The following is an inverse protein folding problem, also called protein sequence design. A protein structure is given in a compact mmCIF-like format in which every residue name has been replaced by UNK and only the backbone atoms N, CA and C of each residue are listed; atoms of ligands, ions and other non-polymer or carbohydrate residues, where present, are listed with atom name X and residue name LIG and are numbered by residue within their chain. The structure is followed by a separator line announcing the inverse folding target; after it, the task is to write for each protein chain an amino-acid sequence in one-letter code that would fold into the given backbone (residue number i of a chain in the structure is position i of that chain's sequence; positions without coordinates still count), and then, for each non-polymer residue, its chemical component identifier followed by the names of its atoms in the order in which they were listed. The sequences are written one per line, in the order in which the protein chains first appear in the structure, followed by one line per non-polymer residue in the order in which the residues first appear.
data_IF_589084289454
#
_entry.id   IF_589084289454
#
_cell.length_a   1.000
_cell.length_b   1.000
_cell.length_c   1.000
_cell.angle_alpha   90.00
_cell.angle_beta   90.00
_cell.angle_gamma   90.00
#
_symmetry.space_group_name_H-M   'P 1'
#
loop_
_entity.id
_entity.type
_entity.pdbx_description
1 polymer ?
#
# COMPACT_ATOMS: atom_id res chain seq x y z
N UNK A 1 27.83 -27.03 9.79
CA UNK A 1 27.53 -26.55 11.11
C UNK A 1 26.29 -25.85 10.12
N UNK A 2 25.29 -25.39 10.65
CA UNK A 2 23.60 -24.54 10.73
C UNK A 2 23.76 -23.55 11.47
N UNK A 3 24.28 -22.24 11.70
CA UNK A 3 23.55 -21.47 12.62
C UNK A 3 22.50 -21.63 12.81
N UNK A 4 22.30 -22.11 14.44
CA UNK A 4 21.44 -22.09 15.38
C UNK A 4 20.45 -20.46 15.17
N UNK A 5 19.51 -21.27 14.56
CA UNK A 5 18.35 -19.64 14.23
C UNK A 5 17.69 -19.60 15.20
N UNK A 6 17.32 -17.92 16.12
CA UNK A 6 16.71 -17.29 17.02
C UNK A 6 15.16 -18.29 16.82
N UNK A 7 14.85 -18.39 18.52
CA UNK A 7 13.36 -18.84 18.49
C UNK A 7 12.53 -18.02 17.81
N UNK A 8 11.47 -17.83 17.24
CA UNK A 8 10.53 -16.95 16.72
C UNK A 8 9.87 -16.97 18.08
N UNK A 9 9.23 -15.81 17.88
CA UNK A 9 8.39 -15.01 18.83
C UNK A 9 7.03 -15.91 19.14
N UNK A 10 7.10 -17.15 20.10
CA UNK A 10 5.93 -17.40 20.54
C UNK A 10 6.61 -19.27 20.76
N UNK A 11 7.72 -19.11 20.37
CA UNK A 11 8.14 -20.36 20.49
C UNK A 11 7.17 -22.27 19.72
N UNK A 12 6.63 -23.04 20.35
CA UNK A 12 5.94 -23.81 20.31
C UNK A 12 4.38 -23.26 20.26
N UNK A 13 4.28 -22.41 20.76
CA UNK A 13 2.41 -22.16 20.67
C UNK A 13 2.66 -21.43 19.56
N UNK A 14 0.85 -21.94 19.06
CA UNK A 14 0.44 -21.44 17.88
C UNK A 14 0.23 -20.05 17.42
N UNK A 15 0.68 -19.48 16.30
CA UNK A 15 0.85 -18.61 16.07
C UNK A 15 -0.17 -17.56 15.98
N UNK A 16 -0.36 -16.16 16.64
CA UNK A 16 -1.87 -15.72 16.67
C UNK A 16 -2.04 -15.24 15.77
N UNK A 17 -3.64 -14.97 15.69
CA UNK A 17 -4.70 -14.96 14.22
C UNK A 17 -5.57 -13.40 14.37
N UNK A 18 -5.21 -12.49 15.19
CA UNK A 18 -6.02 -11.62 15.06
C UNK A 18 -5.10 -10.26 14.12
N UNK A 19 -5.98 -9.13 14.24
CA UNK A 19 -5.47 -7.44 13.60
C UNK A 19 -4.67 -7.06 14.16
N UNK A 20 -4.39 -7.43 15.41
CA UNK A 20 -3.74 -6.46 16.36
C UNK A 20 -2.03 -6.57 15.81
N UNK A 21 -1.56 -4.88 16.16
CA UNK A 21 -0.29 -5.11 15.48
C UNK A 21 1.16 -5.91 16.46
N UNK A 22 0.64 -6.10 17.58
CA UNK A 22 1.36 -7.65 17.64
C UNK A 22 1.32 -9.11 17.12
N UNK A 23 0.47 -8.97 16.86
CA UNK A 23 0.18 -10.20 16.29
C UNK A 23 0.09 -10.62 14.41
N UNK A 24 0.20 -9.60 13.96
CA UNK A 24 0.90 -9.25 12.56
C UNK A 24 2.10 -9.22 12.57
N UNK A 25 2.79 -8.44 13.67
CA UNK A 25 4.30 -8.61 13.99
C UNK A 25 4.78 -10.20 14.07
N UNK A 26 4.46 -10.74 15.05
CA UNK A 26 4.53 -12.15 15.42
C UNK A 26 4.68 -13.35 14.06
N UNK A 27 3.58 -12.82 13.15
CA UNK A 27 2.96 -13.96 11.93
C UNK A 27 4.07 -13.38 11.23
N UNK A 28 4.57 -12.18 10.75
CA UNK A 28 5.68 -11.79 9.80
C UNK A 28 7.04 -12.24 10.33
N UNK A 29 6.93 -12.08 11.69
CA UNK A 29 8.64 -12.80 12.24
C UNK A 29 8.70 -14.60 11.85
N UNK A 30 7.72 -15.07 12.11
CA UNK A 30 7.56 -16.18 12.17
C UNK A 30 7.77 -16.99 10.55
N UNK A 31 6.88 -16.18 9.43
CA UNK A 31 6.58 -16.53 8.45
C UNK A 31 8.54 -16.45 7.60
N UNK A 32 8.20 -15.24 7.86
CA UNK A 32 9.57 -14.28 7.06
C UNK A 32 10.87 -15.56 7.47
N UNK A 33 11.21 -15.83 8.56
CA UNK A 33 12.53 -16.61 8.95
C UNK A 33 12.45 -17.56 8.14
N UNK A 34 10.66 -18.17 8.13
CA UNK A 34 10.88 -20.00 7.55
C UNK A 34 10.63 -19.89 5.73
N UNK A 35 10.99 -18.91 5.51
CA UNK A 35 10.84 -18.85 3.59
C UNK A 35 11.92 -19.54 3.60
N UNK A 36 11.71 -20.55 2.25
CA UNK A 36 12.99 -21.03 1.32
C UNK A 36 13.76 -20.08 0.80
N UNK A 37 15.15 -20.32 1.07
CA UNK A 37 15.98 -19.68 0.41
C UNK A 37 15.61 -19.36 -1.43
N UNK A 38 15.30 -18.12 -1.74
CA UNK A 38 14.82 -18.69 -3.21
C UNK A 38 16.19 -18.59 -4.23
N UNK A 39 15.49 -19.10 -4.96
CA UNK A 39 16.76 -19.79 -6.64
C UNK A 39 15.78 -18.80 -7.47
N UNK A 40 15.43 -17.66 -7.32
CA UNK A 40 15.19 -16.66 -8.56
C UNK A 40 14.27 -15.43 -7.68
N UNK A 41 14.60 -14.19 -9.07
CA UNK A 41 13.98 -13.26 -8.51
C UNK A 41 12.62 -13.25 -7.27
N UNK A 42 12.19 -13.45 -8.99
CA UNK A 42 10.32 -13.87 -8.69
C UNK A 42 9.91 -15.04 -7.82
N UNK A 43 10.79 -16.38 -7.57
CA UNK A 43 10.67 -16.86 -6.23
C UNK A 43 11.12 -16.10 -4.48
N UNK A 44 12.00 -14.30 -4.58
CA UNK A 44 12.29 -13.83 -3.88
C UNK A 44 10.83 -13.00 -3.34
N UNK A 45 10.44 -12.52 -4.15
CA UNK A 45 9.18 -11.34 -4.73
C UNK A 45 7.93 -12.22 -4.03
N UNK A 46 7.83 -13.36 -4.47
CA UNK A 46 6.55 -14.02 -4.43
C UNK A 46 6.63 -14.49 -2.78
N UNK A 47 7.24 -15.13 -2.67
CA UNK A 47 7.56 -15.54 -0.97
C UNK A 47 7.26 -14.48 -0.06
N UNK A 48 7.59 -13.07 -0.03
CA UNK A 48 7.79 -11.70 0.83
C UNK A 48 6.23 -11.59 0.38
N UNK A 49 5.35 -11.86 -0.85
CA UNK A 49 4.23 -11.18 -1.38
C UNK A 49 3.42 -12.08 -0.51
N UNK A 50 3.93 -13.71 -0.24
CA UNK A 50 2.89 -14.33 0.79
C UNK A 50 2.55 -14.25 2.37
N UNK A 51 4.10 -13.72 2.44
CA UNK A 51 3.89 -12.84 3.83
C UNK A 51 2.96 -11.73 4.15
N UNK A 52 3.31 -10.63 3.32
CA UNK A 52 2.41 -9.97 3.23
C UNK A 52 1.36 -9.77 3.05
N UNK A 53 0.63 -11.03 2.46
CA UNK A 53 -1.00 -11.29 1.93
C UNK A 53 -1.32 -11.70 3.62
N UNK A 54 -0.32 -12.55 4.44
CA UNK A 54 -0.94 -13.57 5.66
C UNK A 54 -0.97 -12.01 7.02
N UNK A 55 0.05 -10.95 6.77
CA UNK A 55 -0.22 -10.25 7.60
C UNK A 55 -1.46 -8.96 7.25
N UNK A 56 -1.43 -8.75 6.19
CA UNK A 56 -2.59 -7.82 5.90
C UNK A 56 -3.95 -7.90 6.49
N UNK A 57 -4.55 -6.48 6.52
CA UNK A 57 -6.01 -6.83 7.35
C UNK A 57 -6.91 -6.42 6.31
N UNK A 58 -7.86 -7.60 6.47
CA UNK A 58 -8.91 -7.63 5.54
C UNK A 58 -10.11 -6.20 5.43
N UNK A 59 -10.48 -5.70 4.58
CA UNK A 59 -11.78 -4.99 4.88
C UNK A 59 -13.05 -5.78 5.99
N UNK A 60 -13.10 -4.38 6.79
CA UNK A 60 -14.21 -4.90 8.27
C UNK A 60 -14.95 -3.58 8.55
N UNK A 61 -15.67 -3.94 9.04
CA UNK A 61 -16.29 -3.15 9.77
C UNK A 61 -15.41 -2.99 11.26
N UNK A 62 -15.48 -1.74 11.45
CA UNK A 62 -14.70 -1.68 13.30
C UNK A 62 -15.32 -2.19 14.31
N UNK A 63 -14.82 -2.65 15.53
CA UNK A 63 -15.48 -3.09 16.27
C UNK A 63 -15.77 -2.13 17.17
N UNK A 64 -16.83 -2.35 17.41
CA UNK A 64 -17.36 -1.32 18.81
C UNK A 64 -15.97 -1.05 19.69
N UNK A 65 -16.11 0.30 19.70
CA UNK A 65 -14.93 0.82 21.23
C UNK A 65 -13.25 0.92 20.25
N UNK A 66 -13.33 0.61 18.91
CA UNK A 66 -12.12 0.71 18.54
C UNK A 66 -12.22 1.26 16.91
N UNK A 67 -12.32 2.32 16.86
CA UNK A 67 -12.38 3.48 15.71
C UNK A 67 -11.02 2.74 14.79
N UNK A 68 -10.21 2.76 15.21
CA UNK A 68 -8.43 2.38 14.58
C UNK A 68 -8.42 1.42 13.46
N UNK A 69 -9.66 1.22 13.63
CA UNK A 69 -9.65 -0.21 12.21
C UNK A 69 -9.29 0.29 11.19
N UNK A 70 -7.85 -0.35 10.49
CA UNK A 70 -7.51 0.11 9.50
C UNK A 70 -7.53 -1.23 8.43
N UNK A 71 -8.10 -1.07 7.10
CA UNK A 71 -7.90 -1.99 5.98
C UNK A 71 -6.60 -1.72 5.47
N UNK A 72 -5.69 -3.14 4.72
CA UNK A 72 -4.22 -2.85 3.86
C UNK A 72 -5.37 -2.20 2.46
N UNK A 73 -4.80 -1.24 2.42
CA UNK A 73 -5.43 -0.58 0.73
C UNK A 73 -4.05 -1.25 -0.38
N UNK A 74 -3.30 -1.28 0.15
CA UNK A 74 -2.13 -1.67 -0.40
C UNK A 74 -0.92 -2.31 -0.28
N UNK A 75 -0.15 -3.40 -0.90
CA UNK A 75 1.34 -3.84 -0.12
C UNK A 75 2.06 -3.47 -1.38
N UNK A 76 3.44 -3.33 -1.16
CA UNK A 76 4.86 -3.32 -1.69
C UNK A 76 5.55 -4.19 -1.47
N UNK A 77 6.51 -4.81 -2.54
CA UNK A 77 8.00 -5.29 -1.92
C UNK A 77 8.84 -4.54 -3.00
N UNK A 78 10.13 -4.53 -2.19
CA UNK A 78 11.12 -3.71 -3.19
C UNK A 78 11.79 -4.55 -2.97
N UNK A 79 12.48 -5.34 -4.21
CA UNK A 79 14.25 -5.93 -4.78
C UNK A 79 15.45 -5.03 -4.79
N UNK A 80 16.05 -4.66 -3.38
CA UNK A 80 17.33 -4.03 -3.42
C UNK A 80 18.13 -4.42 -4.58
N UNK A 81 17.92 -5.54 -4.87
CA UNK A 81 19.67 -6.67 -5.44
C UNK A 81 19.25 -6.21 -7.21
N UNK A 82 17.93 -6.03 -7.37
CA UNK A 82 17.77 -5.95 -8.78
C UNK A 82 17.16 -4.60 -9.38
N UNK A 83 16.76 -4.15 -8.42
CA UNK A 83 16.31 -2.43 -8.52
C UNK A 83 14.80 -2.45 -8.99
N UNK A 84 13.99 -3.24 -8.31
CA UNK A 84 11.90 -3.64 -8.80
C UNK A 84 11.45 -2.81 -7.22
N UNK A 85 10.86 -2.52 -7.95
CA UNK A 85 9.77 -2.22 -6.87
C UNK A 85 8.43 -2.31 -7.27
N UNK A 86 7.87 -3.54 -6.38
CA UNK A 86 6.41 -4.09 -6.87
C UNK A 86 5.36 -3.70 -5.84
N UNK A 87 4.56 -3.11 -6.67
CA UNK A 87 2.79 -2.65 -5.88
C UNK A 87 1.46 -3.30 -6.14
N UNK A 88 1.27 -3.47 -5.14
CA UNK A 88 -0.07 -4.67 -5.41
C UNK A 88 -1.43 -4.49 -4.76
N UNK A 89 -2.27 -3.15 -5.38
CA UNK A 89 -3.47 -2.65 -5.08
C UNK A 89 -4.72 -3.77 -4.04
N UNK A 90 -5.18 -3.91 -2.87
CA UNK A 90 -6.22 -4.15 -2.80
C UNK A 90 -7.42 -3.75 -2.87
N UNK A 91 -7.67 -2.48 -3.30
CA UNK A 91 -8.77 -1.74 -3.70
C UNK A 91 -9.20 -2.04 -5.19
N UNK A 92 -8.78 -2.01 -5.84
CA UNK A 92 -8.54 -2.33 -7.35
C UNK A 92 -7.43 -3.67 -6.98
N UNK A 93 -7.72 -4.56 -7.35
CA UNK A 93 -7.09 -5.97 -7.27
C UNK A 93 -5.94 -5.88 -8.87
N UNK A 94 -4.94 -5.59 -8.04
CA UNK A 94 -3.98 -5.36 -9.77
C UNK A 94 -2.38 -6.01 -8.91
N UNK A 95 -1.45 -6.19 -10.09
CA UNK A 95 -0.02 -6.08 -9.65
C UNK A 95 0.44 -5.30 -10.59
N UNK A 96 1.53 -4.60 -10.46
CA UNK A 96 2.18 -3.54 -11.48
C UNK A 96 3.30 -4.06 -10.89
N UNK A 97 4.86 -3.68 -11.05
CA UNK A 97 5.81 -3.16 -11.04
C UNK A 97 6.82 -2.29 -11.93
N UNK A 98 7.91 -1.36 -11.30
CA UNK A 98 8.79 -0.46 -11.89
C UNK A 98 10.09 -1.25 -11.62
N UNK A 99 10.85 -1.16 -13.14
CA UNK A 99 12.24 -1.71 -12.77
C UNK A 99 12.88 -0.20 -12.74
N UNK A 100 13.88 -0.14 -11.55
CA UNK A 100 14.56 1.37 -11.34
C UNK A 100 15.88 1.75 -12.56
N UNK A 101 15.98 0.54 -13.19
CA UNK A 101 17.09 0.16 -14.27
C UNK A 101 16.81 0.62 -15.30
N UNK A 102 15.30 1.14 -15.65
CA UNK A 102 14.48 2.00 -16.48
C UNK A 102 13.90 2.82 -16.73
N UNK A 103 14.79 3.41 -15.47
CA UNK A 103 14.26 5.11 -15.35
C UNK A 103 15.33 5.98 -15.06
N UNK A 104 15.32 7.41 -15.76
CA UNK A 104 16.37 8.29 -15.84
C UNK A 104 16.43 8.97 -14.41
N UNK A 105 17.65 9.14 -13.53
CA UNK A 105 17.96 9.39 -12.48
C UNK A 105 18.80 10.63 -12.33
N UNK A 106 19.22 10.80 -13.66
CA UNK A 106 20.33 12.27 -13.76
C UNK A 106 19.65 13.35 -13.05
N UNK A 107 20.92 14.29 -12.91
CA UNK A 107 20.80 15.72 -13.10
C UNK A 107 20.13 16.33 -13.67
N UNK A 108 19.01 17.14 -12.93
CA UNK A 108 18.14 17.30 -14.50
C UNK A 108 16.71 16.94 -15.58
N UNK A 109 16.64 15.38 -14.79
CA UNK A 109 15.23 14.79 -15.14
C UNK A 109 14.65 14.88 -15.08
N UNK A 110 13.16 15.25 -15.27
CA UNK A 110 12.00 15.51 -15.16
C UNK A 110 11.18 14.47 -13.85
N UNK A 111 10.56 15.46 -13.75
CA UNK A 111 9.62 14.43 -12.23
C UNK A 111 8.71 14.24 -12.90
N UNK A 112 8.62 12.91 -13.44
CA UNK A 112 7.73 11.59 -13.42
C UNK A 112 6.46 11.21 -12.36
N UNK A 113 5.56 10.85 -12.92
CA UNK A 113 4.55 9.99 -11.84
C UNK A 113 3.61 9.67 -12.82
N UNK A 114 3.65 7.83 -11.56
CA UNK A 114 2.26 6.85 -12.55
C UNK A 114 1.35 7.16 -11.71
N UNK A 115 0.33 7.32 -12.54
CA UNK A 115 -1.18 7.32 -11.72
C UNK A 115 -2.10 5.95 -11.43
N UNK A 116 -1.53 5.56 -10.06
CA UNK A 116 -1.80 4.22 -9.95
C UNK A 116 -3.89 4.13 -9.58
N UNK A 117 -4.66 5.29 -9.52
CA UNK A 117 -5.63 4.91 -10.13
C UNK A 117 -6.20 4.78 -11.59
N UNK A 118 -5.74 5.25 -12.71
CA UNK A 118 -6.46 5.40 -13.68
C UNK A 118 -5.55 4.43 -14.38
N UNK A 119 -4.62 4.53 -13.88
CA UNK A 119 -3.69 3.58 -15.03
C UNK A 119 -3.09 2.14 -14.57
N UNK A 120 -3.53 1.91 -13.45
CA UNK A 120 -3.52 0.29 -13.16
C UNK A 120 -4.91 0.05 -12.65
N UNK A 121 -6.19 0.81 -12.75
CA UNK A 121 -7.48 -0.05 -12.97
C UNK A 121 -7.82 -1.28 -13.12
N UNK A 122 -8.65 -2.05 -12.50
CA UNK A 122 -8.78 -3.35 -12.90
C UNK A 122 -9.46 -3.53 -14.10
N UNK A 123 -10.36 -2.45 -14.59
CA UNK A 123 -11.13 -2.30 -16.16
C UNK A 123 -10.31 -1.59 -16.80
N UNK A 124 -9.30 -1.39 -17.69
CA UNK A 124 -9.09 -0.32 -18.85
C UNK A 124 -7.50 -0.30 -18.05
N UNK A 125 -7.28 -0.40 -16.75
CA UNK A 125 -5.62 -0.37 -16.71
C UNK A 125 -4.30 -1.67 -17.51
N UNK A 126 -3.69 -1.25 -16.96
CA UNK A 126 -2.31 -1.80 -17.36
C UNK A 126 -2.09 -2.77 -16.01
N UNK A 127 -1.63 -3.92 -16.44
CA UNK A 127 -0.90 -4.80 -15.31
C UNK A 127 0.77 -5.24 -15.86
N UNK A 128 1.73 -5.39 -14.57
CA UNK A 128 2.61 -5.76 -14.99
C UNK A 128 3.81 -4.66 -14.94
N UNK A 129 4.55 -4.20 -15.84
CA UNK A 129 5.79 -3.50 -15.88
C UNK A 129 5.22 -2.54 -16.20
N UNK A 130 5.29 -1.73 -15.39
CA UNK A 130 4.88 0.34 -15.46
C UNK A 130 6.16 1.38 -15.87
N UNK A 131 7.20 0.87 -16.38
CA UNK A 131 8.22 1.59 -16.01
C UNK A 131 8.27 2.87 -17.29
N UNK A 132 7.19 2.22 -18.22
CA UNK A 132 7.41 3.50 -19.34
C UNK A 132 5.67 4.05 -19.59
N UNK A 133 5.19 3.96 -18.54
CA UNK A 133 3.94 4.45 -18.45
C UNK A 133 3.73 6.13 -16.96
N UNK A 134 5.54 6.03 -16.74
CA UNK A 134 5.02 7.49 -16.32
C UNK A 134 5.19 8.70 -17.15
N UNK A 135 4.46 9.66 -16.36
CA UNK A 135 4.03 10.58 -17.38
C UNK A 135 4.59 12.49 -16.82
N UNK A 136 4.90 13.49 -16.86
CA UNK A 136 5.34 14.82 -16.27
C UNK A 136 3.75 15.03 -15.85
N UNK A 137 3.61 15.52 -14.42
CA UNK A 137 2.10 15.54 -14.10
C UNK A 137 2.83 16.99 -13.63
N UNK A 138 4.18 17.59 -13.24
CA UNK A 138 4.56 18.77 -12.76
C UNK A 138 5.22 18.59 -11.37
N UNK A 139 5.54 19.56 -10.71
CA UNK A 139 6.61 19.12 -9.34
C UNK A 139 5.33 18.82 -8.36
N UNK A 140 6.41 17.48 -7.41
CA UNK A 140 5.34 17.17 -6.00
C UNK A 140 5.63 18.68 -4.92
N UNK A 141 4.22 18.53 -4.91
CA UNK A 141 4.16 19.88 -3.99
C UNK A 141 3.52 19.28 -2.82
N UNK A 142 4.68 18.97 -1.59
CA UNK A 142 4.23 18.36 -0.25
C UNK A 142 3.53 20.12 0.55
N UNK A 143 2.19 19.55 1.40
CA UNK A 143 1.70 20.27 2.29
C UNK A 143 2.55 21.03 3.61
N UNK A 144 2.64 21.76 3.12
CA UNK A 144 3.54 22.62 4.70
C UNK A 144 2.39 23.03 5.26
N UNK A 145 2.87 23.60 6.86
CA UNK A 145 2.25 24.40 7.62
C UNK A 145 1.58 26.01 6.81
N UNK A 146 2.00 26.49 6.13
CA UNK A 146 2.12 27.70 5.69
C UNK A 146 0.93 27.35 4.50
N UNK A 147 0.95 26.47 4.10
CA UNK A 147 -0.28 25.99 2.78
C UNK A 147 -1.42 25.45 3.49
N UNK A 148 -1.13 25.05 4.33
CA UNK A 148 -2.58 24.53 5.41
C UNK A 148 -3.25 25.71 5.84
N UNK A 149 -2.23 26.57 6.62
CA UNK A 149 -3.00 28.45 7.16
C UNK A 149 -3.77 28.89 5.87
N UNK A 150 -2.78 28.99 4.75
CA UNK A 150 -3.77 29.63 3.81
C UNK A 150 -5.03 28.91 3.49
N UNK A 151 -5.08 27.69 3.10
CA UNK A 151 -6.00 26.43 2.61
C UNK A 151 -7.48 26.64 3.95
N UNK A 152 -7.21 26.58 5.62
CA UNK A 152 -7.98 27.15 6.47
C UNK A 152 -8.72 28.42 6.57
N UNK A 153 -8.07 29.25 5.76
CA UNK A 153 -8.10 30.90 5.59
C UNK A 153 -9.07 31.07 4.59
N UNK A 154 -8.78 29.97 3.43
CA UNK A 154 -9.91 30.24 2.30
C UNK A 154 -11.32 29.58 2.43
N UNK A 155 -11.04 28.32 3.62
CA UNK A 155 -12.34 27.60 4.13
C UNK A 155 -13.17 28.61 5.40
N UNK A 156 -12.63 29.26 5.92
CA UNK A 156 -13.24 29.98 6.63
C UNK A 156 -13.91 31.56 5.88
N UNK A 157 -13.41 31.82 4.57
CA UNK A 157 -13.98 32.80 4.20
C UNK A 157 -14.41 32.64 2.94
N UNK A 158 -15.06 31.30 2.73
CA UNK A 158 -16.32 30.49 1.88
C UNK A 158 -17.74 31.28 2.62
N UNK A 159 -18.42 31.72 2.28
CA UNK A 159 -19.79 31.69 3.07
C UNK A 159 -20.45 30.21 2.64
N UNK A 160 -21.06 29.77 4.20
CA UNK A 160 -21.34 28.84 3.79
C UNK A 160 -23.14 28.99 3.09
N UNK A 161 -23.07 29.07 1.73
CA UNK A 161 -24.12 29.28 0.86
C UNK A 161 -24.65 27.87 0.60
N UNK A 162 -26.02 27.35 0.97
CA UNK A 162 -26.98 26.56 0.35
C UNK A 162 -26.70 25.12 0.48
N UNK A 163 -27.08 24.37 1.45
CA UNK A 163 -26.98 22.93 0.84
C UNK A 163 -28.58 22.99 0.90
N UNK A 164 -29.16 22.37 -0.14
CA UNK A 164 -30.60 21.96 -0.30
C UNK A 164 -31.00 20.83 0.29
N UNK A 165 -31.73 21.17 1.91
CA UNK A 165 -32.26 20.07 2.04
C UNK A 165 -33.06 18.98 1.23
N UNK A 166 -32.55 17.65 1.00
CA UNK A 166 -32.87 16.46 0.06
C UNK A 166 -34.08 16.22 1.02
N UNK A 167 -35.27 15.90 0.94
CA UNK A 167 -36.60 15.28 1.90
C UNK A 167 -36.24 13.69 1.64
N UNK A 168 -36.91 12.98 2.37
CA UNK A 168 -36.73 11.63 2.46
C UNK A 168 -37.36 10.82 1.57
N UNK A 169 -36.91 9.77 0.51
CA UNK A 169 -37.54 9.03 -0.50
C UNK A 169 -36.79 7.80 -0.15
N UNK A 170 -37.12 6.71 0.33
CA UNK A 170 -36.34 5.52 0.31
C UNK A 170 -37.31 4.48 1.57
N UNK A 171 -38.65 5.20 1.22
CA UNK A 171 -39.13 3.65 1.51
C UNK A 171 -40.00 3.17 0.64
N UNK A 172 -39.48 1.53 0.83
CA UNK A 172 -40.44 0.26 -0.29
C UNK A 172 -39.76 0.65 -1.47
N UNK A 173 -38.69 -0.73 -1.42
CA UNK A 173 -38.91 -2.15 -2.36
C UNK A 173 -38.22 -3.14 -1.88
#
# INVERSE_FOLDING_TARGET
MSPTRAPAPGGDKPVPGTTLASDRFARAAYYSERLPQPSSQLQAIAALASVMRNVAQPFRTPDPGKPDASQTIWTTVADLTNRRYVFESTTAPNVVWVDFTDLDFSEGAPQLRLDLHSTVALAGGVAGNVSQEFTDAGPMTFLTVSILEGLRKKNEVAPTSDAPQRESEFANS
#
